data_IF_142063774897
#
_entry.id   IF_142063774897
#
_cell.length_a   1.000
_cell.length_b   1.000
_cell.length_c   1.000
_cell.angle_alpha   90.00
_cell.angle_beta   90.00
_cell.angle_gamma   90.00
#
_symmetry.space_group_name_H-M   'P 1'
#
loop_
_entity.id
_entity.type
_entity.pdbx_description
1 polymer ?
#
# COMPACT_ATOMS: atom_id res chain seq x y z
N UNK A 1 -15.63 38.63 -17.48
CA UNK A 1 -14.61 38.70 -16.09
C UNK A 1 -16.25 38.17 -15.45
N UNK A 2 -15.67 37.26 -14.50
CA UNK A 2 -16.01 36.42 -13.27
C UNK A 2 -15.87 34.71 -13.36
N UNK A 3 -14.54 34.58 -12.87
CA UNK A 3 -14.41 33.44 -12.62
C UNK A 3 -14.91 33.70 -11.13
N UNK A 4 -15.96 32.64 -10.73
CA UNK A 4 -16.23 32.39 -9.71
C UNK A 4 -15.70 31.63 -9.00
N UNK A 5 -14.38 31.59 -8.07
CA UNK A 5 -14.14 30.54 -7.20
C UNK A 5 -14.65 29.60 -6.38
N UNK A 6 -14.76 28.34 -7.22
CA UNK A 6 -15.82 27.27 -6.29
C UNK A 6 -14.52 27.22 -4.94
N UNK A 7 -15.21 27.34 -3.98
CA UNK A 7 -14.55 27.14 -2.62
C UNK A 7 -15.28 26.06 -2.50
N UNK A 8 -13.90 24.91 -2.35
CA UNK A 8 -14.06 23.54 -1.84
C UNK A 8 -14.90 23.78 -0.68
N UNK A 9 -16.01 23.20 -0.55
CA UNK A 9 -16.73 22.37 0.27
C UNK A 9 -16.04 21.65 1.06
N UNK A 10 -15.62 21.47 2.30
CA UNK A 10 -15.55 20.54 3.09
C UNK A 10 -16.03 19.66 3.42
N UNK A 11 -16.03 18.68 2.42
CA UNK A 11 -17.12 17.38 3.37
C UNK A 11 -16.95 17.35 4.70
N UNK A 12 -17.33 16.85 5.66
CA UNK A 12 -17.87 16.80 6.75
C UNK A 12 -16.94 15.47 7.13
N UNK A 13 -15.68 14.73 7.19
CA UNK A 13 -15.96 13.29 7.66
C UNK A 13 -16.95 13.08 8.64
N UNK A 14 -17.89 12.17 8.53
CA UNK A 14 -18.22 11.09 9.34
C UNK A 14 -17.83 10.51 10.49
N UNK A 15 -18.29 10.00 11.63
CA UNK A 15 -18.07 8.67 12.50
C UNK A 15 -18.79 7.52 11.85
N UNK A 16 -17.86 6.14 12.01
CA UNK A 16 -18.56 5.04 11.42
C UNK A 16 -19.29 4.71 12.35
N UNK A 17 -20.67 3.90 12.25
CA UNK A 17 -21.83 3.57 12.97
C UNK A 17 -21.69 1.98 12.76
N UNK A 18 -21.10 1.45 14.24
CA UNK A 18 -21.29 0.17 14.12
C UNK A 18 -23.05 -0.45 14.65
N UNK A 19 -23.16 -1.16 14.10
CA UNK A 19 -24.79 -1.20 13.88
C UNK A 19 -25.49 -2.46 14.52
N UNK A 20 -24.64 -3.45 14.32
CA UNK A 20 -25.07 -5.23 14.46
C UNK A 20 -24.01 -5.99 15.00
N UNK A 21 -24.94 -6.81 15.35
CA UNK A 21 -23.81 -7.87 16.53
C UNK A 21 -22.79 -9.02 15.53
N UNK A 22 -21.55 -9.08 16.16
CA UNK A 22 -20.78 -9.59 15.35
C UNK A 22 -19.86 -10.67 16.50
N UNK A 23 -20.99 -11.89 16.51
CA UNK A 23 -20.52 -12.57 17.51
C UNK A 23 -18.80 -13.60 17.78
N UNK A 24 -18.25 -13.52 16.67
CA UNK A 24 -16.70 -13.75 16.48
C UNK A 24 -15.75 -12.66 17.01
N UNK A 25 -16.32 -11.39 17.34
CA UNK A 25 -15.42 -10.07 17.92
C UNK A 25 -16.13 -9.75 19.10
N UNK A 26 -17.33 -10.44 19.68
CA UNK A 26 -18.08 -9.93 20.44
C UNK A 26 -17.99 -8.28 20.37
N UNK A 27 -18.25 -7.87 21.82
CA UNK A 27 -18.76 -6.41 21.94
C UNK A 27 -17.56 -5.83 22.25
N UNK A 28 -16.96 -4.45 22.28
CA UNK A 28 -15.84 -3.67 23.27
C UNK A 28 -16.16 -3.98 24.40
N UNK A 29 -15.25 -2.97 25.44
CA UNK A 29 -15.09 -2.91 26.47
C UNK A 29 -16.35 -2.09 27.32
N UNK A 30 -16.36 -1.11 26.72
CA UNK A 30 -17.61 -0.30 26.92
C UNK A 30 -19.20 -0.85 26.91
N UNK A 31 -19.15 -2.00 26.03
CA UNK A 31 -20.40 -2.69 25.83
C UNK A 31 -20.74 -2.14 24.13
N UNK A 32 -20.24 -1.54 23.27
CA UNK A 32 -20.45 -1.17 21.87
C UNK A 32 -20.92 -2.22 20.95
N UNK A 33 -21.58 -2.60 20.00
CA UNK A 33 -21.24 -3.25 18.86
C UNK A 33 -19.85 -3.21 18.26
N UNK A 34 -19.67 -4.42 17.32
CA UNK A 34 -18.70 -4.23 16.38
C UNK A 34 -18.94 -4.85 14.92
N UNK A 35 -19.94 -4.98 14.55
CA UNK A 35 -20.88 -5.70 13.50
C UNK A 35 -20.98 -4.07 12.53
N UNK A 36 -20.62 -4.11 10.96
CA UNK A 36 -21.44 -2.81 10.27
C UNK A 36 -22.29 -3.43 9.40
N UNK A 37 -22.26 -4.19 9.33
CA UNK A 37 -23.24 -4.96 8.12
C UNK A 37 -23.97 -6.37 8.77
N UNK A 38 -25.33 -6.65 8.33
CA UNK A 38 -25.96 -7.86 8.80
C UNK A 38 -25.20 -8.63 8.76
N UNK A 39 -24.36 -9.21 7.80
CA UNK A 39 -23.20 -10.39 7.24
C UNK A 39 -22.39 -10.41 8.60
N UNK A 40 -22.32 -9.82 9.40
CA UNK A 40 -21.39 -9.73 10.70
C UNK A 40 -21.98 -10.73 12.00
N UNK A 41 -23.23 -10.90 11.49
CA UNK A 41 -23.96 -11.64 12.55
C UNK A 41 -24.87 -12.78 11.69
N UNK A 42 -24.43 -13.09 10.58
CA UNK A 42 -24.90 -14.47 10.14
C UNK A 42 -25.79 -14.44 8.73
N UNK A 43 -26.50 -12.95 9.06
CA UNK A 43 -27.22 -12.49 7.68
C UNK A 43 -26.46 -11.82 5.81
N UNK A 44 -27.36 -12.00 5.23
CA UNK A 44 -26.85 -11.43 4.05
C UNK A 44 -26.52 -10.02 4.06
N UNK A 45 -25.85 -10.17 3.09
CA UNK A 45 -25.10 -8.34 2.97
C UNK A 45 -26.41 -7.10 2.37
N UNK A 46 -26.95 -6.18 2.82
CA UNK A 46 -27.59 -5.18 2.48
C UNK A 46 -26.92 -3.87 1.77
N UNK A 47 -26.92 -3.94 0.92
CA UNK A 47 -26.26 -2.19 0.57
C UNK A 47 -26.88 -1.00 1.54
N UNK A 48 -28.12 -0.94 2.27
CA UNK A 48 -28.41 0.26 2.88
C UNK A 48 -27.41 0.72 4.06
N UNK A 49 -26.51 -0.60 4.56
CA UNK A 49 -25.56 -0.49 5.65
C UNK A 49 -24.34 -0.32 5.54
N UNK A 50 -24.33 0.25 4.00
CA UNK A 50 -22.78 1.04 3.50
C UNK A 50 -22.40 2.36 3.83
N UNK A 51 -21.17 2.55 4.61
CA UNK A 51 -21.27 3.89 4.95
C UNK A 51 -20.11 4.71 4.25
N UNK A 52 -19.92 5.83 3.84
CA UNK A 52 -19.01 6.68 3.04
C UNK A 52 -18.67 7.54 4.16
N UNK A 53 -17.88 8.02 3.26
CA UNK A 53 -16.90 9.68 4.16
C UNK A 53 -16.46 9.31 5.24
N UNK A 54 -16.43 8.12 6.18
CA UNK A 54 -15.43 7.86 7.05
C UNK A 54 -14.53 7.71 7.43
N UNK A 55 -13.92 8.52 8.30
CA UNK A 55 -12.30 8.45 9.13
C UNK A 55 -11.95 6.98 9.22
N UNK A 56 -12.50 5.78 9.44
CA UNK A 56 -12.30 4.41 9.36
C UNK A 56 -13.24 3.68 8.31
N UNK A 57 -12.36 3.75 7.05
CA UNK A 57 -13.18 2.75 5.58
C UNK A 57 -14.36 1.68 6.67
N UNK A 58 -15.47 2.31 6.19
CA UNK A 58 -16.58 0.89 6.52
C UNK A 58 -16.13 -0.45 6.12
N UNK A 59 -15.89 -0.47 4.79
CA UNK A 59 -15.24 -1.78 4.33
C UNK A 59 -14.03 -2.64 4.42
N UNK A 60 -12.87 -2.11 5.26
CA UNK A 60 -12.51 -2.56 6.72
C UNK A 60 -12.78 -3.54 7.63
N UNK A 61 -13.62 -3.11 8.57
CA UNK A 61 -14.64 -3.76 10.02
C UNK A 61 -15.56 -4.68 9.11
N UNK A 62 -16.41 -4.38 7.85
CA UNK A 62 -17.28 -5.08 7.12
C UNK A 62 -16.20 -6.76 6.59
N UNK A 63 -15.21 -6.51 5.82
CA UNK A 63 -14.69 -7.74 5.29
C UNK A 63 -13.22 -8.88 6.25
N UNK A 64 -13.15 -7.54 7.49
CA UNK A 64 -11.66 -7.53 7.95
C UNK A 64 -11.89 -8.94 8.83
N UNK A 65 -12.70 -9.66 9.08
CA UNK A 65 -13.10 -11.39 9.49
C UNK A 65 -12.34 -12.12 8.55
N UNK A 66 -12.27 -12.08 7.28
CA UNK A 66 -11.88 -12.94 6.20
C UNK A 66 -11.07 -12.28 5.30
N UNK A 67 -10.08 -12.04 6.16
CA UNK A 67 -8.75 -10.96 5.64
C UNK A 67 -7.74 -10.81 6.06
N UNK A 68 -7.34 -11.43 7.53
CA UNK A 68 -7.00 -11.33 8.76
C UNK A 68 -7.24 -9.78 9.04
N UNK A 69 -7.90 -9.02 9.19
CA UNK A 69 -7.92 -7.52 9.78
C UNK A 69 -7.85 -7.26 8.63
N UNK A 70 -7.34 -7.17 7.37
CA UNK A 70 -6.70 -6.28 6.67
C UNK A 70 -5.32 -5.77 7.25
N UNK A 71 -4.72 -6.61 7.70
CA UNK A 71 -3.63 -6.55 8.51
C UNK A 71 -2.58 -5.93 7.63
N UNK A 72 -1.92 -4.18 8.12
CA UNK A 72 -1.03 -3.69 6.95
C UNK A 72 -2.24 -2.73 5.96
N UNK A 73 -2.89 -2.31 5.89
CA UNK A 73 -3.52 -1.15 5.17
C UNK A 73 -3.59 -0.18 5.70
N UNK A 74 -3.46 1.10 5.31
CA UNK A 74 -2.50 2.22 6.30
C UNK A 74 -1.45 2.18 6.88
N UNK A 75 -0.73 1.19 7.19
CA UNK A 75 0.49 0.43 7.62
C UNK A 75 1.50 1.64 7.55
N UNK A 76 1.93 1.81 8.27
CA UNK A 76 3.51 3.10 8.41
C UNK A 76 4.64 1.78 7.98
N UNK A 77 5.66 1.95 7.09
CA UNK A 77 6.66 1.70 7.06
C UNK A 77 7.23 2.00 8.42
N UNK A 78 8.22 0.94 8.95
CA UNK A 78 9.21 0.98 10.64
C UNK A 78 10.73 1.37 10.20
N UNK A 79 11.03 2.37 10.47
CA UNK A 79 12.45 2.64 11.05
C UNK A 79 13.14 1.85 10.48
N UNK A 80 13.60 0.83 11.62
CA UNK A 80 14.28 -0.39 11.53
C UNK A 80 13.94 -1.62 10.62
N UNK A 81 12.20 -1.40 9.91
CA UNK A 81 11.54 -2.43 8.98
C UNK A 81 12.33 -2.30 7.56
N UNK A 82 11.28 -2.98 6.87
CA UNK A 82 11.83 -2.91 5.33
C UNK A 82 10.71 -2.85 4.79
N UNK A 83 10.86 -2.04 3.17
CA UNK A 83 9.40 -2.55 1.82
C UNK A 83 9.04 -3.59 1.85
N UNK A 84 7.87 -4.19 1.93
CA UNK A 84 7.28 -5.02 1.86
C UNK A 84 7.66 -5.63 0.17
N UNK A 85 7.50 -5.16 -0.39
CA UNK A 85 7.53 -5.36 -2.23
C UNK A 85 7.24 -3.74 -2.86
N UNK A 86 8.37 -3.71 -3.43
CA UNK A 86 8.43 -2.10 -4.26
C UNK A 86 7.12 -2.04 -5.05
N UNK A 87 6.18 -0.73 -5.10
CA UNK A 87 5.46 -0.84 -5.44
C UNK A 87 5.45 0.27 -7.15
N UNK A 88 4.18 -0.58 -7.81
CA UNK A 88 4.01 0.16 -8.67
C UNK A 88 3.22 1.38 -8.73
N UNK A 89 2.30 1.66 -7.35
CA UNK A 89 1.52 2.59 -7.42
C UNK A 89 1.33 2.30 -5.84
N UNK A 90 1.69 3.46 -4.62
CA UNK A 90 1.41 3.44 -3.50
C UNK A 90 0.31 3.68 -2.94
N UNK A 91 -0.72 2.92 -3.07
CA UNK A 91 -2.25 2.81 -2.49
C UNK A 91 -2.27 2.45 -0.61
N UNK A 92 -3.09 3.36 0.30
CA UNK A 92 -3.11 2.32 1.42
C UNK A 92 -3.67 1.42 1.17
N UNK A 93 -4.67 1.03 0.44
CA UNK A 93 -5.75 0.20 0.64
C UNK A 93 -5.35 -1.21 -0.16
N UNK A 94 -4.12 -0.48 -1.79
CA UNK A 94 -3.94 -1.81 -1.72
C UNK A 94 -2.98 -2.86 -1.43
N UNK A 95 -2.78 -4.00 -2.53
CA UNK A 95 -2.39 -5.24 -1.78
C UNK A 95 -1.38 -5.13 -0.92
N UNK A 96 -0.19 -4.48 -1.30
CA UNK A 96 1.15 -4.29 -0.07
C UNK A 96 0.60 -3.09 1.73
N UNK A 97 -0.55 -2.38 1.61
CA UNK A 97 -0.59 -1.87 2.22
C UNK A 97 0.03 -1.01 3.19
N UNK A 98 0.93 -1.19 3.55
CA UNK A 98 2.01 -0.27 4.36
C UNK A 98 3.20 0.60 3.40
N UNK A 99 2.56 1.45 2.75
CA UNK A 99 2.96 2.36 2.09
C UNK A 99 3.33 3.72 2.46
N UNK A 100 3.03 3.86 4.03
CA UNK A 100 3.13 5.02 4.14
C UNK A 100 4.12 5.40 5.30
N UNK A 101 4.92 7.04 4.89
CA UNK A 101 6.10 7.52 5.42
C UNK A 101 5.94 6.78 7.21
N UNK A 102 6.88 6.87 7.58
CA UNK A 102 7.55 5.90 9.13
C UNK A 102 6.73 7.55 10.12
N UNK A 103 6.99 8.44 9.93
CA UNK A 103 6.55 9.60 10.53
C UNK A 103 5.87 10.41 9.80
N UNK A 104 5.83 10.96 8.88
CA UNK A 104 5.39 12.12 7.99
C UNK A 104 4.02 11.16 7.33
N UNK A 105 2.67 12.32 7.08
CA UNK A 105 1.26 12.18 6.67
C UNK A 105 1.15 11.99 5.35
N UNK A 106 1.74 11.19 4.30
CA UNK A 106 2.18 11.03 3.48
C UNK A 106 2.47 9.38 3.00
N UNK A 107 2.03 9.04 1.74
CA UNK A 107 2.51 8.12 0.97
C UNK A 107 4.11 7.92 0.77
N UNK A 108 5.15 7.24 0.18
CA UNK A 108 6.56 6.98 -0.19
C UNK A 108 6.62 7.96 -1.29
N UNK A 109 7.12 8.18 -1.51
CA UNK A 109 7.36 9.36 -2.36
C UNK A 109 8.64 8.37 -3.94
N UNK A 110 8.39 8.41 -4.62
CA UNK A 110 8.42 8.19 -6.31
C UNK A 110 10.61 7.52 -5.43
N UNK A 111 10.98 8.88 -5.29
CA UNK A 111 12.80 8.75 -4.80
C UNK A 111 12.71 7.65 -3.48
N UNK A 112 11.88 7.56 -3.07
CA UNK A 112 11.82 6.51 -1.45
C UNK A 112 11.96 5.46 -2.20
N UNK A 113 10.83 4.78 -3.21
CA UNK A 113 10.64 3.52 -3.59
C UNK A 113 11.98 3.57 -4.76
N UNK A 114 12.27 4.28 -5.38
CA UNK A 114 14.01 4.44 -5.67
C UNK A 114 15.23 3.41 -4.87
N UNK A 115 15.15 3.99 -4.12
CA UNK A 115 16.12 3.61 -2.59
C UNK A 115 15.84 2.47 -2.38
N UNK A 116 15.22 2.26 -2.22
CA UNK A 116 14.43 0.66 -1.84
C UNK A 116 15.01 -0.36 -2.50
N UNK A 117 14.68 -0.02 -4.01
CA UNK A 117 15.45 -0.76 -5.46
C UNK A 117 16.70 -0.96 -4.95
N UNK A 118 17.55 0.32 -4.62
CA UNK A 118 19.13 0.41 -5.33
C UNK A 118 19.11 1.25 -5.93
N UNK A 119 18.42 1.95 -6.58
CA UNK A 119 18.90 3.06 -7.65
C UNK A 119 19.95 3.87 -7.05
N UNK A 120 20.59 4.24 -8.30
CA UNK A 120 21.29 5.74 -7.56
C UNK A 120 20.53 6.90 -7.33
N UNK A 121 20.88 7.99 -6.77
CA UNK A 121 20.11 9.05 -6.43
C UNK A 121 20.09 9.72 -7.85
N UNK A 122 21.10 9.42 -9.08
CA UNK A 122 21.36 10.62 -9.99
C UNK A 122 20.36 10.07 -10.84
N UNK A 123 20.28 8.95 -10.92
CA UNK A 123 18.72 7.94 -12.06
C UNK A 123 17.83 8.68 -12.20
N UNK A 124 17.67 9.06 -13.58
CA UNK A 124 16.49 9.85 -14.21
C UNK A 124 14.94 9.01 -13.89
N UNK A 125 13.66 9.71 -13.81
CA UNK A 125 12.92 8.43 -14.12
C UNK A 125 12.10 9.56 -14.59
N UNK A 126 11.24 9.03 -15.93
CA UNK A 126 10.80 10.43 -16.95
C UNK A 126 8.74 9.73 -16.80
N UNK A 127 8.07 10.79 -17.46
CA UNK A 127 6.42 10.96 -17.35
C UNK A 127 5.77 11.34 -16.33
N UNK A 128 5.14 10.93 -16.03
CA UNK A 128 3.96 11.73 -14.67
C UNK A 128 4.18 11.08 -13.29
N UNK A 129 4.13 11.26 -12.03
CA UNK A 129 4.50 10.73 -10.44
C UNK A 129 4.31 9.28 -10.27
N UNK A 130 2.97 8.97 -11.43
CA UNK A 130 2.38 7.97 -11.60
C UNK A 130 3.18 6.64 -12.45
N UNK A 131 3.60 7.30 -13.82
CA UNK A 131 4.64 6.37 -14.56
C UNK A 131 5.94 6.16 -14.13
N UNK A 132 6.55 6.57 -13.03
CA UNK A 132 7.87 6.67 -12.19
C UNK A 132 7.89 5.91 -10.92
N UNK A 133 6.42 6.04 -10.89
CA UNK A 133 5.96 4.49 -9.49
C UNK A 133 6.12 3.54 -10.36
N UNK A 134 5.54 3.15 -11.55
CA UNK A 134 5.51 2.32 -12.37
C UNK A 134 7.01 1.61 -12.85
N UNK A 135 8.09 2.52 -13.31
CA UNK A 135 9.23 2.40 -13.71
C UNK A 135 10.15 1.56 -12.52
N UNK A 136 9.81 2.53 -11.23
CA UNK A 136 10.41 1.77 -9.76
C UNK A 136 9.98 0.42 -9.82
N UNK A 137 8.75 0.56 -9.52
CA UNK A 137 7.67 -1.17 -9.35
C UNK A 137 8.33 -1.95 -10.20
N UNK A 138 8.63 -1.94 -11.30
CA UNK A 138 8.76 -2.45 -12.43
C UNK A 138 10.10 -3.00 -12.89
N UNK A 139 11.05 -2.00 -12.08
CA UNK A 139 12.42 -2.67 -12.57
C UNK A 139 13.16 -3.64 -11.83
N UNK A 140 14.04 -4.65 -11.64
CA UNK A 140 15.29 -5.19 -11.28
C UNK A 140 15.51 -4.68 -10.42
N UNK A 141 16.04 -4.51 -9.14
CA UNK A 141 17.07 -4.04 -8.40
C UNK A 141 18.11 -4.00 -9.27
N UNK A 142 19.00 -2.84 -9.29
CA UNK A 142 20.36 -2.89 -9.77
C UNK A 142 21.26 -3.36 -9.11
N UNK A 143 21.62 -3.39 -7.86
CA UNK A 143 22.50 -4.40 -6.96
C UNK A 143 22.20 -6.28 -7.05
N UNK A 144 20.97 -6.38 -7.67
CA UNK A 144 20.41 -7.82 -7.83
C UNK A 144 21.13 -8.37 -9.07
N UNK A 145 20.64 -6.93 -10.02
CA UNK A 145 21.23 -7.19 -11.55
C UNK A 145 22.58 -7.40 -11.69
N UNK A 146 23.23 -6.15 -10.66
CA UNK A 146 24.91 -6.16 -10.32
C UNK A 146 25.62 -7.78 -10.39
N UNK A 147 24.73 -7.94 -9.52
CA UNK A 147 25.70 -9.44 -8.53
C UNK A 147 25.44 -10.65 -10.03
N UNK A 148 23.85 -10.72 -10.07
CA UNK A 148 24.09 -11.85 -11.31
C UNK A 148 24.95 -11.38 -12.52
N UNK A 149 25.39 -10.14 -13.05
CA UNK A 149 26.14 -9.95 -14.01
C UNK A 149 27.18 -10.11 -13.97
N UNK A 150 28.07 -10.02 -12.74
CA UNK A 150 29.19 -10.66 -12.45
C UNK A 150 29.30 -12.26 -12.38
N UNK A 151 28.31 -12.77 -12.17
CA UNK A 151 28.56 -14.62 -12.21
C UNK A 151 28.47 -14.94 -13.24
N UNK A 152 27.85 -14.28 -14.35
CA UNK A 152 27.66 -14.79 -15.94
C UNK A 152 28.84 -13.81 -16.40
N UNK A 153 29.37 -12.87 -15.92
CA UNK A 153 31.05 -12.56 -16.90
C UNK A 153 31.95 -13.56 -15.98
N UNK A 154 31.98 -13.93 -14.80
CA UNK A 154 32.97 -14.88 -14.32
C UNK A 154 32.44 -16.77 -15.39
N UNK A 155 31.67 -16.49 -15.92
CA UNK A 155 31.11 -17.87 -16.53
C UNK A 155 32.12 -17.83 -17.40
N UNK A 156 31.96 -16.12 -18.45
CA UNK A 156 32.33 -16.18 -19.82
C UNK A 156 33.62 -16.56 -19.85
N UNK A 157 34.53 -15.69 -18.74
CA UNK A 157 35.86 -15.71 -18.86
C UNK A 157 36.53 -17.15 -18.51
N UNK A 158 35.68 -17.80 -17.77
CA UNK A 158 36.46 -19.35 -17.42
C UNK A 158 36.38 -19.89 -18.94
N UNK A 159 35.38 -19.64 -19.96
CA UNK A 159 35.39 -20.26 -21.22
C UNK A 159 36.46 -19.91 -21.89
N UNK A 160 37.16 -18.63 -21.84
CA UNK A 160 37.70 -17.84 -22.63
C UNK A 160 39.31 -18.41 -22.91
N UNK A 161 39.42 -18.91 -21.32
CA UNK A 161 40.56 -19.08 -21.09
C UNK A 161 40.92 -20.53 -20.95
N UNK A 162 40.04 -21.27 -21.27
CA UNK A 162 39.73 -22.65 -21.39
C UNK A 162 40.22 -23.13 -23.34
N UNK A 163 39.20 -22.28 -23.84
CA UNK A 163 39.84 -22.03 -25.46
C UNK A 163 40.95 -21.55 -25.77
N UNK A 164 41.96 -20.62 -25.28
CA UNK A 164 43.32 -20.33 -24.90
C UNK A 164 44.03 -21.07 -24.39
N UNK A 165 44.16 -22.13 -24.11
CA UNK A 165 44.89 -23.27 -23.68
C UNK A 165 44.71 -24.49 -24.06
#
# INVERSE_FOLDING_TARGET
MSHQLDALSASATGYLKYTHRDPKNGKSASGALRGVCSCSDGGKCDPEFRQFNTLVPWCLPHTGNRHNHWAGLYGRLEWDGFFSTTVTNPEPMGKQGRVLHPEQHRVVSVRECARSQGFPDSFAFYGSTLDRHRQVGNAVPPPLGKALGEEVLKSVLMKLKQENC
#
